data_IF_524866698239
#
_entry.id   IF_524866698239
#
_cell.length_a   1.000
_cell.length_b   1.000
_cell.length_c   1.000
_cell.angle_alpha   90.00
_cell.angle_beta   90.00
_cell.angle_gamma   90.00
#
_symmetry.space_group_name_H-M   'P 1'
#
loop_
_entity.id
_entity.type
_entity.pdbx_description
1 polymer ?
#
# COMPACT_ATOMS: atom_id res chain seq x y z
N UNK A 1 8.36 60.45 -44.80
CA UNK A 1 8.98 59.50 -45.08
C UNK A 1 8.10 58.60 -45.67
N UNK A 2 8.14 58.41 -47.04
CA UNK A 2 7.85 56.92 -47.69
C UNK A 2 6.69 56.30 -47.06
N UNK A 3 5.50 55.74 -48.09
CA UNK A 3 5.64 55.78 -49.41
C UNK A 3 4.21 54.81 -49.02
N UNK A 4 2.73 55.17 -49.69
CA UNK A 4 2.30 55.17 -50.95
C UNK A 4 1.55 53.94 -51.37
N UNK A 5 0.57 53.72 -51.89
CA UNK A 5 -0.36 52.30 -52.41
C UNK A 5 -0.70 51.33 -52.52
N UNK A 6 -2.20 50.88 -53.02
CA UNK A 6 -2.99 51.07 -54.48
C UNK A 6 -4.25 50.07 -53.75
N UNK A 7 -5.15 50.49 -54.18
CA UNK A 7 -6.34 50.37 -54.90
C UNK A 7 -6.59 48.70 -55.26
N UNK A 8 -7.89 48.58 -54.85
CA UNK A 8 -8.52 48.41 -56.16
C UNK A 8 -10.14 47.62 -55.52
N UNK A 9 -11.16 48.59 -56.30
CA UNK A 9 -12.62 48.11 -56.49
C UNK A 9 -12.98 46.72 -57.28
N UNK A 10 -13.54 46.09 -57.12
CA UNK A 10 -14.83 45.70 -58.46
C UNK A 10 -15.79 44.96 -57.48
N UNK A 11 -16.95 45.58 -58.29
CA UNK A 11 -18.02 44.75 -58.53
C UNK A 11 -18.33 43.79 -59.41
N UNK A 12 -19.75 43.04 -59.05
CA UNK A 12 -20.28 42.16 -60.00
C UNK A 12 -21.60 41.43 -58.83
N UNK A 13 -22.64 41.45 -58.87
CA UNK A 13 -24.19 41.45 -59.77
C UNK A 13 -24.58 40.07 -60.18
N UNK A 14 -25.85 40.36 -59.52
CA UNK A 14 -27.19 39.24 -59.85
C UNK A 14 -27.72 38.51 -58.97
N UNK A 15 -28.68 38.50 -57.87
CA UNK A 15 -29.96 37.92 -59.01
C UNK A 15 -29.98 36.84 -58.92
N UNK A 16 -31.43 36.06 -58.06
CA UNK A 16 -32.07 35.26 -58.33
C UNK A 16 -33.11 34.61 -57.11
N UNK A 17 -34.34 35.60 -56.86
CA UNK A 17 -35.57 34.94 -56.21
C UNK A 17 -35.53 33.49 -56.52
N UNK A 18 -36.20 32.45 -55.76
CA UNK A 18 -37.12 31.17 -55.79
C UNK A 18 -37.24 31.28 -54.08
N UNK A 19 -38.32 31.54 -53.24
CA UNK A 19 -39.19 30.93 -53.06
C UNK A 19 -39.30 29.34 -51.96
N UNK A 20 -39.84 29.33 -50.95
CA UNK A 20 -41.21 28.54 -49.96
C UNK A 20 -40.34 27.69 -49.67
N UNK A 21 -40.94 28.25 -47.79
CA UNK A 21 -41.84 26.96 -46.66
C UNK A 21 -40.63 26.24 -45.57
N UNK A 22 -41.52 25.81 -44.91
CA UNK A 22 -41.09 25.79 -43.52
C UNK A 22 -39.54 25.21 -43.18
N UNK A 23 -39.15 25.66 -41.83
CA UNK A 23 -38.08 24.71 -41.80
C UNK A 23 -38.75 23.26 -41.01
N UNK A 24 -38.74 22.33 -41.74
CA UNK A 24 -39.15 21.16 -40.63
C UNK A 24 -38.41 20.35 -39.71
N UNK A 25 -38.71 20.22 -38.17
CA UNK A 25 -38.19 19.58 -37.43
C UNK A 25 -37.29 18.28 -38.15
N UNK A 26 -36.12 18.21 -38.29
CA UNK A 26 -35.30 16.96 -38.03
C UNK A 26 -35.11 16.92 -36.31
N UNK A 27 -36.31 16.24 -36.28
CA UNK A 27 -36.10 15.20 -34.80
C UNK A 27 -35.14 14.01 -35.62
N UNK A 28 -33.94 13.89 -35.24
CA UNK A 28 -33.07 12.74 -35.46
C UNK A 28 -33.31 12.31 -34.08
N UNK A 29 -34.32 11.01 -34.45
CA UNK A 29 -34.33 9.70 -33.67
C UNK A 29 -32.93 9.03 -33.15
N UNK A 30 -32.46 9.29 -32.20
CA UNK A 30 -31.76 8.41 -31.20
C UNK A 30 -30.91 8.92 -30.49
N UNK A 31 -31.92 9.67 -29.12
CA UNK A 31 -32.07 10.04 -27.78
C UNK A 31 -31.83 8.97 -27.24
N UNK A 32 -30.66 7.65 -27.38
CA UNK A 32 -30.79 7.08 -26.33
C UNK A 32 -29.99 7.51 -25.05
N UNK A 33 -30.66 7.81 -23.98
CA UNK A 33 -29.68 7.97 -22.73
C UNK A 33 -29.58 6.51 -22.88
N UNK A 34 -28.42 6.17 -22.65
CA UNK A 34 -28.01 5.27 -22.21
C UNK A 34 -28.26 5.31 -20.38
N UNK A 35 -29.31 5.11 -19.28
CA UNK A 35 -29.18 5.08 -18.39
C UNK A 35 -27.88 4.23 -18.22
N UNK A 36 -26.93 5.13 -17.45
CA UNK A 36 -25.68 3.77 -17.29
C UNK A 36 -25.85 3.51 -16.15
N UNK A 37 -25.56 2.26 -16.26
CA UNK A 37 -26.21 1.17 -15.00
C UNK A 37 -25.56 1.49 -13.55
N UNK A 38 -25.74 2.18 -12.87
CA UNK A 38 -25.22 2.33 -11.41
C UNK A 38 -24.89 1.32 -9.95
N UNK A 39 -23.75 1.58 -9.84
CA UNK A 39 -23.33 0.63 -8.96
C UNK A 39 -24.09 0.44 -7.91
N UNK A 40 -24.85 -0.60 -7.13
CA UNK A 40 -26.14 -0.71 -6.39
C UNK A 40 -25.56 -1.06 -4.93
N UNK A 41 -24.13 -2.27 -5.00
CA UNK A 41 -23.95 -3.08 -4.50
C UNK A 41 -22.67 -3.75 -4.22
N UNK A 42 -21.97 -3.52 -3.50
CA UNK A 42 -20.60 -4.57 -3.36
C UNK A 42 -20.73 -5.92 -1.89
N UNK A 43 -20.87 -6.97 -2.83
CA UNK A 43 -21.01 -7.87 -1.63
C UNK A 43 -19.98 -9.10 -1.67
N UNK A 44 -19.39 -9.83 -0.70
CA UNK A 44 -18.54 -10.65 -0.05
C UNK A 44 -19.30 -11.95 0.33
N UNK A 45 -19.07 -12.53 -1.18
CA UNK A 45 -20.05 -13.86 -0.93
C UNK A 45 -19.49 -15.17 -0.78
N UNK A 46 -17.90 -14.96 -0.75
CA UNK A 46 -16.99 -15.93 0.05
C UNK A 46 -17.38 -17.09 0.87
N UNK A 47 -18.18 -15.93 2.21
CA UNK A 47 -19.00 -16.65 3.31
C UNK A 47 -20.11 -17.43 2.69
N UNK A 48 -20.95 -17.45 1.72
CA UNK A 48 -21.86 -18.39 1.51
C UNK A 48 -21.29 -19.73 0.95
N UNK A 49 -19.59 -20.03 1.09
CA UNK A 49 -19.33 -21.38 0.41
C UNK A 49 -18.56 -22.27 1.15
N UNK A 50 -18.69 -22.30 2.32
CA UNK A 50 -17.92 -22.95 3.49
C UNK A 50 -16.61 -23.97 3.01
N UNK A 51 -16.71 -24.49 1.69
CA UNK A 51 -16.05 -25.65 1.24
C UNK A 51 -15.01 -25.34 0.29
N UNK A 52 -14.69 -23.68 0.46
CA UNK A 52 -14.06 -23.75 -0.32
C UNK A 52 -12.67 -22.64 0.07
N UNK A 53 -11.64 -23.85 -0.10
CA UNK A 53 -10.36 -23.92 0.27
C UNK A 53 -9.72 -22.40 -0.92
N UNK A 54 -9.51 -21.08 -0.35
CA UNK A 54 -8.71 -19.99 -0.87
C UNK A 54 -7.48 -19.74 -1.01
N UNK A 55 -6.77 -20.43 -1.87
CA UNK A 55 -5.19 -20.15 -1.98
C UNK A 55 -5.04 -18.52 -0.86
N UNK A 56 -3.68 -19.12 -0.28
CA UNK A 56 -3.71 -18.11 0.95
C UNK A 56 -2.48 -17.00 0.20
N UNK A 57 -2.57 -16.72 -0.97
CA UNK A 57 -1.68 -15.65 -1.85
C UNK A 57 -2.92 -14.28 -2.20
N UNK A 58 -1.73 -13.05 -1.22
CA UNK A 58 -2.65 -11.86 -1.41
C UNK A 58 -2.67 -11.27 -3.14
N UNK A 59 -3.92 -11.36 -3.58
CA UNK A 59 -4.68 -10.96 -5.14
C UNK A 59 -4.83 -9.79 -5.12
N UNK A 60 -3.53 -9.16 -5.87
CA UNK A 60 -3.55 -7.34 -6.55
C UNK A 60 -5.34 -7.72 -7.11
N UNK A 61 -5.93 -6.65 -6.66
CA UNK A 61 -6.84 -6.12 -7.43
C UNK A 61 -7.18 -4.89 -8.32
N UNK A 62 -6.61 -4.06 -7.78
CA UNK A 62 -6.41 -3.04 -7.91
C UNK A 62 -5.12 -1.74 -7.89
N UNK A 63 -4.52 -0.81 -8.93
CA UNK A 63 -3.38 -0.11 -8.84
C UNK A 63 -3.91 1.20 -8.80
N UNK A 64 -3.24 2.51 -8.36
CA UNK A 64 -3.77 3.66 -8.73
C UNK A 64 -2.20 4.53 -9.13
N UNK A 65 -1.66 5.75 -8.83
CA UNK A 65 -0.90 6.20 -9.01
C UNK A 65 0.14 6.29 -7.90
N UNK A 66 -0.58 6.22 -6.60
CA UNK A 66 0.26 6.44 -5.02
C UNK A 66 -0.05 5.26 -4.13
N UNK A 67 -0.96 3.86 -5.15
CA UNK A 67 -1.00 2.44 -3.85
C UNK A 67 -1.16 1.50 -5.14
N UNK A 68 -0.94 0.24 -4.52
CA UNK A 68 -1.34 -1.16 -4.81
C UNK A 68 -2.43 -1.63 -3.96
N UNK A 69 -3.55 -2.33 -4.24
CA UNK A 69 -4.50 -3.05 -3.41
C UNK A 69 -5.26 -4.27 -3.88
N UNK A 70 -4.76 -5.04 -2.83
CA UNK A 70 -5.34 -6.55 -2.42
C UNK A 70 -6.35 -7.03 -1.76
N UNK A 71 -6.64 -8.30 -2.13
CA UNK A 71 -7.25 -8.94 -1.12
C UNK A 71 -6.69 -9.86 -0.41
N UNK A 72 -6.96 -10.38 0.78
CA UNK A 72 -6.21 -11.19 1.65
C UNK A 72 -6.00 -12.97 1.39
N UNK A 73 -6.27 -13.27 0.14
CA UNK A 73 -6.32 -14.23 -0.82
C UNK A 73 -6.94 -14.50 -2.09
N UNK A 74 -7.10 -15.21 -2.99
CA UNK A 74 -7.38 -15.13 -4.59
C UNK A 74 -9.16 -15.41 -4.00
N UNK A 75 -9.85 -14.30 -3.93
CA UNK A 75 -11.29 -14.29 -3.91
C UNK A 75 -11.99 -13.13 -4.26
N UNK A 76 -11.26 -12.44 -5.46
CA UNK A 76 -12.01 -11.35 -6.04
C UNK A 76 -13.64 -11.98 -6.63
N UNK A 77 -13.41 -12.94 -7.49
CA UNK A 77 -14.45 -13.39 -7.95
C UNK A 77 -15.65 -13.64 -7.36
N UNK A 78 -15.44 -13.76 -6.19
CA UNK A 78 -16.32 -13.86 -4.68
C UNK A 78 -16.99 -12.66 -4.45
N UNK A 79 -16.46 -11.55 -4.51
CA UNK A 79 -16.82 -10.21 -4.19
C UNK A 79 -17.56 -9.62 -5.51
N UNK A 80 -18.70 -9.57 -5.52
CA UNK A 80 -20.06 -9.42 -6.40
C UNK A 80 -20.03 -8.26 -6.15
N UNK A 81 -19.72 -7.11 -7.29
CA UNK A 81 -20.56 -5.91 -7.99
C UNK A 81 -21.82 -5.90 -8.67
N UNK A 82 -23.49 -5.11 -8.12
CA UNK A 82 -24.17 -5.16 -8.64
C UNK A 82 -24.58 -3.83 -9.40
N UNK A 83 -25.32 -3.98 -10.64
CA UNK A 83 -25.68 -2.89 -10.66
C UNK A 83 -27.11 -2.43 -10.73
N UNK A 84 -27.33 -1.37 -10.90
CA UNK A 84 -28.80 -1.26 -11.16
C UNK A 84 -29.84 -1.72 -12.47
N UNK A 85 -29.03 -2.24 -12.96
CA UNK A 85 -29.56 -2.64 -14.54
C UNK A 85 -30.02 -4.34 -14.26
N UNK A 86 -29.60 -4.83 -13.07
CA UNK A 86 -29.50 -6.40 -12.31
C UNK A 86 -28.13 -7.17 -12.97
N UNK A 87 -26.80 -6.33 -14.06
CA UNK A 87 -26.07 -6.81 -14.46
C UNK A 87 -25.33 -7.12 -12.89
N UNK A 88 -24.28 -8.13 -13.16
CA UNK A 88 -23.36 -8.31 -11.91
C UNK A 88 -21.65 -8.74 -12.20
N UNK A 89 -20.74 -8.49 -11.92
CA UNK A 89 -19.48 -8.57 -12.07
C UNK A 89 -18.38 -8.47 -11.15
N UNK A 90 -17.13 -9.29 -11.06
CA UNK A 90 -15.87 -9.36 -10.18
C UNK A 90 -15.67 -7.99 -9.73
N UNK A 91 -15.60 -7.48 -8.16
CA UNK A 91 -14.79 -6.75 -7.75
C UNK A 91 -13.71 -6.20 -8.71
N UNK A 92 -12.38 -7.02 -9.19
CA UNK A 92 -11.74 -6.57 -10.18
C UNK A 92 -11.91 -6.40 -11.21
N UNK A 93 -13.04 -6.91 -11.77
CA UNK A 93 -13.44 -6.54 -13.46
C UNK A 93 -14.15 -5.21 -13.29
N UNK A 94 -15.06 -4.81 -12.04
CA UNK A 94 -15.95 -3.19 -11.95
C UNK A 94 -14.06 -2.64 -11.22
N UNK A 95 -13.19 -2.61 -10.79
CA UNK A 95 -12.45 -1.78 -10.45
C UNK A 95 -11.21 -1.69 -11.99
N UNK A 96 -11.03 -2.67 -12.63
CA UNK A 96 -10.18 -2.46 -13.99
C UNK A 96 -11.47 -1.67 -14.83
N UNK A 97 -12.61 -1.56 -15.13
CA UNK A 97 -13.35 -0.65 -16.01
C UNK A 97 -13.54 0.29 -15.49
N UNK A 98 -13.08 0.70 -14.10
CA UNK A 98 -13.74 1.92 -13.75
C UNK A 98 -15.01 2.46 -13.26
N UNK A 99 -16.02 1.18 -13.43
CA UNK A 99 -17.32 1.18 -12.66
C UNK A 99 -17.65 1.19 -11.57
N UNK A 100 -16.56 0.67 -10.60
CA UNK A 100 -16.17 0.82 -9.20
C UNK A 100 -14.71 1.46 -8.59
N UNK A 101 -14.77 2.30 -7.66
CA UNK A 101 -14.03 2.77 -6.80
C UNK A 101 -13.48 2.20 -5.94
N UNK A 102 -12.24 2.27 -5.30
CA UNK A 102 -11.80 1.96 -3.86
C UNK A 102 -12.75 2.57 -2.65
N UNK A 103 -13.33 3.50 -3.07
CA UNK A 103 -14.37 3.97 -1.73
C UNK A 103 -15.23 3.66 -2.24
N UNK A 104 -15.70 3.13 -3.35
CA UNK A 104 -17.20 2.28 -2.78
C UNK A 104 -16.62 0.70 -1.97
N UNK A 105 -15.41 0.03 -2.14
CA UNK A 105 -15.66 -1.04 -1.53
C UNK A 105 -15.75 -0.46 0.41
N UNK A 106 -15.18 0.50 0.33
CA UNK A 106 -15.08 1.19 1.93
C UNK A 106 -16.46 0.98 2.32
N UNK A 107 -17.30 2.02 1.87
CA UNK A 107 -18.66 2.10 1.47
C UNK A 107 -19.71 0.82 1.64
N UNK A 108 -18.93 0.26 0.76
CA UNK A 108 -20.27 -1.34 1.22
C UNK A 108 -18.93 -2.45 2.23
N UNK A 109 -18.47 -1.96 3.07
CA UNK A 109 -17.59 -3.13 4.14
C UNK A 109 -16.92 -3.80 3.81
N UNK A 110 -16.50 -3.93 2.12
CA UNK A 110 -15.04 -5.10 1.82
C UNK A 110 -13.75 -4.50 2.15
N UNK A 111 -12.99 -5.55 3.51
CA UNK A 111 -12.12 -5.82 3.40
C UNK A 111 -10.92 -5.95 2.62
N UNK A 112 -10.06 -5.18 2.37
CA UNK A 112 -9.01 -4.73 1.28
C UNK A 112 -7.85 -4.64 2.10
N UNK A 113 -6.28 -4.55 1.51
CA UNK A 113 -5.14 -4.40 2.13
C UNK A 113 -4.39 -3.64 1.12
N UNK A 114 -3.75 -2.56 1.69
CA UNK A 114 -3.40 -0.94 0.67
C UNK A 114 -1.83 -1.40 0.86
N UNK A 115 -0.99 -0.86 -0.05
CA UNK A 115 0.62 -0.60 -0.16
C UNK A 115 1.07 0.38 -1.17
N UNK A 116 1.45 1.82 -0.02
CA UNK A 116 2.13 2.50 -0.68
C UNK A 116 3.25 2.39 -1.88
N UNK A 117 2.88 3.08 -3.34
CA UNK A 117 3.91 3.30 -4.18
C UNK A 117 5.50 4.04 -3.68
N UNK A 118 4.76 5.00 -3.31
CA UNK A 118 6.06 6.56 -3.17
C UNK A 118 6.25 6.91 -1.99
N UNK A 119 7.27 6.46 -1.07
CA UNK A 119 7.48 7.24 -0.15
C UNK A 119 8.80 6.67 -0.01
N UNK A 120 9.93 7.49 0.24
CA UNK A 120 11.65 7.17 0.28
C UNK A 120 11.73 7.53 1.22
N UNK A 121 12.39 6.55 2.41
CA UNK A 121 13.09 6.65 2.64
C UNK A 121 14.62 7.30 2.97
N UNK A 122 14.99 7.97 3.37
CA UNK A 122 16.26 8.66 3.26
C UNK A 122 17.30 8.22 4.60
N UNK A 123 18.71 7.84 4.42
CA UNK A 123 19.59 7.48 5.58
C UNK A 123 19.37 8.83 6.59
N UNK A 124 19.49 9.01 7.87
CA UNK A 124 19.76 9.59 8.56
C UNK A 124 21.43 9.93 8.58
N UNK A 125 21.40 11.31 8.33
CA UNK A 125 23.37 11.78 8.41
C UNK A 125 23.28 12.04 9.74
N UNK A 126 22.62 12.16 10.86
CA UNK A 126 22.72 12.64 12.33
C UNK A 126 22.66 11.89 12.58
N UNK A 127 23.28 12.33 14.26
CA UNK A 127 23.19 10.95 15.48
C UNK A 127 21.53 11.60 16.16
N UNK A 128 21.24 10.42 16.22
CA UNK A 128 19.56 10.27 16.25
C UNK A 128 19.16 9.62 17.49
N UNK A 129 20.65 9.29 18.37
CA UNK A 129 20.46 8.91 19.76
C UNK A 129 20.25 9.60 20.75
N UNK A 130 19.15 9.40 21.97
CA UNK A 130 19.02 9.74 23.04
C UNK A 130 20.07 9.04 24.15
N UNK A 131 20.36 10.48 24.86
CA UNK A 131 20.88 10.00 26.29
C UNK A 131 19.93 9.24 26.90
N UNK A 132 20.44 8.45 27.56
CA UNK A 132 19.92 7.18 28.23
C UNK A 132 20.68 6.79 29.38
N UNK A 133 20.20 6.95 30.73
CA UNK A 133 20.67 6.39 32.07
C UNK A 133 20.95 4.55 31.80
N UNK A 134 22.33 4.48 31.90
CA UNK A 134 22.88 2.97 31.69
C UNK A 134 21.84 2.14 32.97
N UNK A 135 21.12 1.77 32.34
CA UNK A 135 20.57 0.12 33.46
C UNK A 135 21.45 -0.75 33.07
N UNK A 136 22.00 -1.18 34.06
CA UNK A 136 22.77 -2.55 34.30
C UNK A 136 22.04 -3.89 33.53
N UNK A 137 21.92 -4.13 32.87
CA UNK A 137 21.42 -4.99 31.83
C UNK A 137 21.29 -6.21 32.54
N UNK A 138 20.86 -7.16 33.05
CA UNK A 138 21.67 -8.67 33.69
C UNK A 138 20.75 -9.79 32.04
N UNK A 139 21.58 -10.62 32.03
CA UNK A 139 21.80 -11.65 30.79
C UNK A 139 20.80 -12.26 30.74
N UNK A 140 19.96 -12.08 31.69
CA UNK A 140 18.39 -12.91 31.49
C UNK A 140 17.27 -12.02 31.10
N UNK A 141 17.89 -10.58 30.35
CA UNK A 141 16.98 -9.66 29.45
C UNK A 141 16.32 -10.57 28.38
N UNK A 142 15.04 -11.25 28.11
CA UNK A 142 14.23 -11.33 27.10
C UNK A 142 13.84 -10.62 25.90
N UNK A 143 14.07 -10.73 24.85
CA UNK A 143 13.36 -10.43 23.59
C UNK A 143 12.85 -11.28 22.76
N UNK A 144 11.50 -11.08 22.34
CA UNK A 144 11.28 -12.03 21.43
C UNK A 144 11.20 -10.93 20.17
N UNK A 145 11.72 -11.51 18.79
CA UNK A 145 11.76 -11.29 17.14
C UNK A 145 11.17 -12.08 16.47
N UNK A 146 9.86 -11.17 15.39
CA UNK A 146 9.12 -11.64 14.84
C UNK A 146 9.31 -11.11 13.38
N UNK A 147 9.11 -11.77 12.37
CA UNK A 147 9.80 -11.72 10.91
C UNK A 147 8.17 -11.24 10.20
N UNK A 148 7.64 -10.60 9.59
CA UNK A 148 6.69 -10.84 9.11
C UNK A 148 7.19 -10.88 7.70
N UNK A 149 6.48 -11.85 6.68
CA UNK A 149 7.05 -12.89 5.24
C UNK A 149 7.23 -11.31 3.95
N UNK A 150 7.23 -10.78 4.29
CA UNK A 150 6.99 -9.10 3.12
C UNK A 150 8.45 -8.83 3.50
N UNK A 151 9.53 -8.83 4.14
CA UNK A 151 11.15 -9.15 4.35
C UNK A 151 11.45 -9.60 3.30
N UNK A 152 11.42 -10.21 2.15
CA UNK A 152 12.48 -10.50 1.66
C UNK A 152 11.92 -11.81 0.93
N UNK A 153 10.93 -11.94 0.83
CA UNK A 153 10.37 -13.99 0.74
C UNK A 153 10.63 -14.71 2.09
N UNK A 154 10.71 -14.35 2.93
CA UNK A 154 10.59 -15.25 3.83
C UNK A 154 9.32 -15.50 4.70
N UNK A 155 9.78 -17.06 5.04
CA UNK A 155 8.41 -17.33 5.40
C UNK A 155 8.18 -16.58 7.13
N UNK A 156 7.47 -16.33 7.74
CA UNK A 156 7.15 -15.74 8.92
C UNK A 156 7.66 -16.97 10.60
N UNK A 157 8.30 -15.95 10.76
CA UNK A 157 9.06 -16.83 11.95
C UNK A 157 9.38 -15.77 13.12
N UNK A 158 9.11 -16.56 14.82
CA UNK A 158 9.12 -15.95 15.54
C UNK A 158 10.44 -16.40 16.30
N UNK A 159 11.03 -15.85 17.35
CA UNK A 159 11.79 -16.23 18.19
C UNK A 159 12.44 -15.70 19.39
N UNK A 160 12.24 -16.25 20.38
CA UNK A 160 12.57 -15.61 21.73
C UNK A 160 13.75 -16.22 22.39
N UNK A 161 14.67 -15.38 22.52
CA UNK A 161 15.98 -15.38 23.27
C UNK A 161 16.26 -14.23 24.66
N UNK A 162 17.73 -15.00 25.07
CA UNK A 162 17.96 -14.21 26.23
C UNK A 162 19.38 -13.84 25.91
N UNK A 163 20.61 -13.35 26.54
CA UNK A 163 22.11 -13.14 26.68
C UNK A 163 22.59 -11.70 25.62
N UNK A 164 23.77 -11.98 25.21
CA UNK A 164 23.95 -10.16 24.71
C UNK A 164 23.42 -9.74 23.59
N UNK A 165 22.91 -10.69 22.86
CA UNK A 165 22.12 -10.23 21.61
C UNK A 165 20.81 -9.19 21.92
N UNK A 166 20.11 -10.22 22.68
CA UNK A 166 18.77 -9.35 23.37
C UNK A 166 19.24 -8.31 24.26
N UNK A 167 20.14 -7.83 24.97
CA UNK A 167 20.33 -6.37 25.51
C UNK A 167 21.27 -5.49 24.56
N UNK A 168 21.72 -6.01 23.51
CA UNK A 168 22.27 -5.47 22.16
C UNK A 168 21.30 -4.70 21.49
N UNK A 169 20.33 -5.17 20.86
CA UNK A 169 18.68 -5.11 20.74
C UNK A 169 18.21 -4.16 21.63
N UNK A 170 18.03 -4.71 22.38
CA UNK A 170 16.86 -3.71 23.78
C UNK A 170 17.65 -2.49 23.86
N UNK A 171 18.93 -2.31 24.37
CA UNK A 171 19.73 -0.87 24.62
C UNK A 171 20.02 0.03 23.09
N UNK A 172 19.65 -0.53 21.77
CA UNK A 172 19.78 0.02 21.21
C UNK A 172 18.59 0.59 20.49
N UNK A 173 17.41 -0.21 20.62
CA UNK A 173 15.83 0.51 20.64
C UNK A 173 15.60 1.54 21.07
N UNK A 174 16.10 1.35 22.78
CA UNK A 174 15.61 2.15 24.14
C UNK A 174 16.11 3.70 23.48
N UNK A 175 17.63 3.89 23.17
CA UNK A 175 18.14 4.84 22.85
C UNK A 175 17.97 5.37 21.39
N UNK A 176 17.22 4.90 20.55
CA UNK A 176 16.67 5.82 19.51
C UNK A 176 16.16 7.08 19.64
N UNK A 177 16.37 8.28 19.20
CA UNK A 177 14.98 9.63 19.31
C UNK A 177 14.28 9.25 18.42
N UNK A 178 13.04 8.67 18.81
CA UNK A 178 11.52 8.72 18.29
C UNK A 178 10.96 9.84 18.21
N UNK A 179 11.59 10.74 17.07
CA UNK A 179 10.83 12.36 16.92
C UNK A 179 10.36 12.44 15.94
N UNK A 180 10.22 11.64 14.95
CA UNK A 180 9.53 11.59 13.51
C UNK A 180 8.00 11.23 13.65
N UNK A 181 7.63 11.71 12.72
CA UNK A 181 6.06 11.16 12.15
C UNK A 181 5.62 9.70 11.58
N UNK A 182 5.11 8.46 11.98
CA UNK A 182 4.74 7.41 10.91
C UNK A 182 4.24 7.79 10.05
N UNK A 183 5.18 6.71 9.39
CA UNK A 183 4.67 6.60 7.24
C UNK A 183 4.00 5.34 7.49
N UNK A 184 2.85 5.41 6.08
CA UNK A 184 2.52 3.98 6.30
C UNK A 184 3.00 3.17 6.02
N UNK A 185 4.69 2.96 5.07
CA UNK A 185 5.05 1.48 4.96
C UNK A 185 5.04 0.48 6.11
N UNK A 186 5.32 -0.52 6.20
CA UNK A 186 5.43 -1.50 7.29
C UNK A 186 6.03 -1.91 7.32
N UNK A 187 6.90 -2.34 8.36
CA UNK A 187 7.46 -3.50 9.20
C UNK A 187 8.55 -3.94 8.52
N UNK A 188 9.17 -4.38 8.76
CA UNK A 188 9.74 -6.18 8.15
C UNK A 188 9.76 -6.77 10.11
N UNK A 189 10.16 -6.28 10.68
CA UNK A 189 10.49 -6.89 12.49
C UNK A 189 9.80 -6.13 12.80
N UNK A 190 8.78 -6.85 13.96
CA UNK A 190 8.15 -6.47 15.17
C UNK A 190 9.10 -7.34 16.43
N UNK A 191 9.71 -6.06 16.99
CA UNK A 191 10.63 -6.77 18.65
C UNK A 191 9.71 -6.16 19.64
N UNK A 192 9.38 -7.15 20.26
CA UNK A 192 9.14 -7.43 21.34
C UNK A 192 10.22 -7.60 22.89
N UNK A 193 10.85 -6.32 23.61
CA UNK A 193 11.90 -6.42 24.75
C UNK A 193 10.95 -6.35 26.03
N UNK A 194 12.04 -6.89 27.27
CA UNK A 194 11.60 -6.61 28.48
C UNK A 194 10.91 -4.84 28.74
N UNK A 195 11.44 -4.17 28.00
CA UNK A 195 11.62 -2.62 28.42
C UNK A 195 10.57 -2.02 27.44
N UNK A 196 9.91 -2.84 26.57
CA UNK A 196 8.85 -1.83 25.28
C UNK A 196 8.30 -2.91 24.33
N UNK A 197 7.31 -2.85 23.95
CA UNK A 197 6.61 -3.55 23.08
C UNK A 197 6.28 -3.28 22.04
N UNK A 198 6.32 -3.72 20.73
CA UNK A 198 6.12 -3.36 19.43
C UNK A 198 6.98 -2.70 18.54
N UNK A 199 8.09 -2.88 18.64
CA UNK A 199 9.34 -2.20 18.25
C UNK A 199 8.99 -2.44 16.45
N UNK A 200 8.64 -1.44 15.41
CA UNK A 200 8.34 -1.92 14.15
C UNK A 200 9.28 -1.24 13.60
N UNK A 201 10.59 -2.51 13.13
CA UNK A 201 11.88 -2.20 12.23
C UNK A 201 11.78 -2.55 11.03
N UNK A 202 11.79 -1.73 9.64
CA UNK A 202 12.43 -2.02 8.83
C UNK A 202 13.85 -1.45 8.12
N UNK A 203 14.66 -2.68 7.97
CA UNK A 203 15.70 -2.95 7.75
C UNK A 203 16.35 -2.32 6.18
N UNK A 204 15.31 -2.57 5.29
CA UNK A 204 15.63 -2.44 3.88
C UNK A 204 15.22 -1.17 3.43
N UNK A 205 14.32 -0.11 4.50
CA UNK A 205 14.08 0.93 4.55
C UNK A 205 14.78 1.99 5.43
N UNK A 206 15.43 1.16 6.14
CA UNK A 206 16.20 1.81 7.62
C UNK A 206 15.39 2.62 8.59
N UNK A 207 14.57 2.85 9.34
CA UNK A 207 13.97 2.83 10.02
C UNK A 207 13.31 2.02 11.19
N UNK A 208 12.78 2.99 12.61
CA UNK A 208 12.35 2.13 13.37
C UNK A 208 10.85 3.16 13.77
N UNK A 209 9.99 2.11 14.92
CA UNK A 209 8.87 3.30 15.16
C UNK A 209 8.65 2.17 16.26
N UNK A 210 7.90 3.06 17.68
CA UNK A 210 7.77 2.45 18.69
C UNK A 210 6.45 4.05 19.37
N UNK A 211 5.62 3.10 19.93
CA UNK A 211 4.76 4.50 20.87
C UNK A 211 4.32 5.37 19.68
N UNK A 212 3.95 5.24 18.25
CA UNK A 212 3.13 6.27 17.18
C UNK A 212 4.15 7.21 16.92
N UNK A 213 5.39 7.07 17.16
CA UNK A 213 6.84 7.78 16.44
C UNK A 213 7.55 6.91 15.76
N UNK A 214 8.45 7.42 14.98
CA UNK A 214 9.21 7.25 14.43
C UNK A 214 10.74 7.57 14.41
N UNK A 215 11.79 6.79 13.86
CA UNK A 215 12.89 7.35 13.99
C UNK A 215 13.70 7.03 12.54
N UNK A 216 14.63 7.44 11.77
CA UNK A 216 15.07 6.91 10.35
C UNK A 216 16.72 6.58 10.85
N UNK A 217 16.73 5.55 10.43
CA UNK A 217 18.19 4.77 11.14
C UNK A 217 19.40 5.61 9.68
N UNK A 218 21.04 5.58 10.94
CA UNK A 218 21.88 5.82 10.24
C UNK A 218 22.32 4.54 9.01
N UNK A 219 23.07 4.61 8.00
CA UNK A 219 23.75 2.95 7.68
C UNK A 219 24.55 2.45 8.76
N UNK A 220 25.28 2.91 9.66
CA UNK A 220 25.95 2.21 10.47
C UNK A 220 25.10 1.28 11.63
N UNK A 221 23.64 2.33 11.97
CA UNK A 221 22.99 1.72 13.05
C UNK A 221 21.99 0.11 11.71
N UNK A 222 21.64 0.63 11.02
CA UNK A 222 21.06 -0.26 10.05
C UNK A 222 21.70 -1.97 9.76
N UNK A 223 23.24 -1.41 9.72
CA UNK A 223 23.92 -2.60 9.13
C UNK A 223 24.00 -3.24 10.75
N UNK A 224 24.34 -2.03 11.91
CA UNK A 224 24.39 -2.76 13.14
C UNK A 224 23.16 -4.08 13.54
N UNK A 225 21.87 -3.35 13.28
CA UNK A 225 20.54 -4.32 13.70
C UNK A 225 20.28 -5.23 12.40
N UNK A 226 20.86 -5.31 11.67
CA UNK A 226 21.10 -6.40 10.56
C UNK A 226 21.69 -7.09 11.57
N UNK A 227 22.92 -7.19 11.67
CA UNK A 227 23.80 -8.41 11.98
C UNK A 227 23.19 -8.81 13.38
N UNK A 228 22.62 -8.22 14.09
CA UNK A 228 22.30 -8.63 15.07
C UNK A 228 20.89 -9.38 14.98
N UNK A 229 19.71 -9.11 13.96
CA UNK A 229 18.53 -10.03 13.82
C UNK A 229 18.83 -11.62 13.05
N UNK A 230 20.55 -11.60 12.28
CA UNK A 230 20.93 -12.33 11.72
C UNK A 230 21.05 -13.48 12.72
N UNK A 231 21.83 -13.15 13.51
CA UNK A 231 22.21 -13.55 14.96
C UNK A 231 21.19 -14.76 15.55
N UNK A 232 19.99 -13.75 15.37
CA UNK A 232 18.59 -14.18 15.96
C UNK A 232 18.30 -15.34 15.32
N UNK A 233 18.00 -14.94 14.03
CA UNK A 233 17.18 -15.73 12.70
C UNK A 233 18.74 -17.30 12.69
N UNK A 234 19.59 -17.14 12.93
CA UNK A 234 20.28 -18.39 12.96
C UNK A 234 20.27 -19.21 14.36
N UNK A 235 19.82 -18.58 15.64
CA UNK A 235 19.32 -19.29 16.87
C UNK A 235 18.30 -19.51 16.54
N UNK A 236 16.81 -19.13 16.20
CA UNK A 236 15.97 -19.75 15.68
C UNK A 236 16.06 -20.58 14.71
N UNK A 237 17.21 -21.21 13.42
CA UNK A 237 17.41 -22.04 12.59
C UNK A 237 17.79 -23.29 13.55
N UNK A 238 18.50 -22.66 14.26
CA UNK A 238 19.25 -24.42 15.10
C UNK A 238 18.34 -25.03 15.85
N UNK A 239 17.22 -24.16 16.32
CA UNK A 239 16.63 -24.50 17.38
C UNK A 239 15.47 -25.38 16.76
N UNK A 240 14.99 -24.96 15.51
CA UNK A 240 13.69 -25.25 15.13
C UNK A 240 14.50 -26.86 14.09
N UNK A 241 15.59 -26.74 13.26
CA UNK A 241 15.89 -27.94 12.64
C UNK A 241 17.24 -28.74 13.65
N UNK A 242 17.16 -29.46 14.50
CA UNK A 242 18.11 -30.32 14.76
C UNK A 242 19.45 -30.68 13.35
N UNK A 243 20.07 -30.03 13.52
CA UNK A 243 21.39 -30.61 12.55
C UNK A 243 21.89 -29.98 11.35
N UNK A 244 21.17 -28.99 11.11
CA UNK A 244 21.70 -28.04 9.92
C UNK A 244 23.21 -26.98 10.64
N UNK A 245 23.76 -27.71 10.52
CA UNK A 245 25.65 -27.39 10.33
C UNK A 245 26.17 -27.99 9.11
N UNK A 246 26.19 -26.90 8.10
CA UNK A 246 26.61 -27.04 6.76
C UNK A 246 28.04 -26.37 7.13
#
# INVERSE_FOLDING_TARGET
MKKIFLSALIFLFLCGCTTNAPYVNHITENGITSDEATLVSITDKSKDTPDLAFAEALEQIFEDDENVYYLPCIMSEYIVAEYSDGTKESIKSALSSEKAKISDLDRFGVFYITESKEHTHTESEKNNMVEHEVFGYCGNTMTTVRCHGFAKGQEDWEYSFWGGVSVGISDFLRRLDYSEEVCKCLPEYTVDTEFGLNYGINLSEGYVRHEGKQVSLTKEQTEYLKGEIEKVYDGYKNDKIPGSNL
#
